data_IF_104598692412
#
_entry.id   IF_104598692412
#
_cell.length_a   1.000
_cell.length_b   1.000
_cell.length_c   1.000
_cell.angle_alpha   90.00
_cell.angle_beta   90.00
_cell.angle_gamma   90.00
#
_symmetry.space_group_name_H-M   'P 1'
#
loop_
_entity.id
_entity.type
_entity.pdbx_description
1 polymer ?
#
# COMPACT_ATOMS: atom_id res chain seq x y z
N UNK A 1 -30.82 38.79 -35.99
CA UNK A 1 -30.46 37.46 -36.01
C UNK A 1 -29.17 37.85 -35.34
N UNK A 2 -29.13 37.48 -33.82
CA UNK A 2 -28.07 37.84 -32.67
C UNK A 2 -28.30 36.84 -31.86
N UNK A 3 -29.62 36.56 -31.06
CA UNK A 3 -30.21 35.64 -29.99
C UNK A 3 -29.34 34.39 -29.92
N UNK A 4 -29.13 33.42 -31.16
CA UNK A 4 -28.80 31.93 -30.80
C UNK A 4 -27.19 32.14 -30.25
N UNK A 5 -26.37 32.99 -30.99
CA UNK A 5 -25.00 33.01 -30.37
C UNK A 5 -24.51 33.37 -28.60
N UNK A 6 -25.54 33.79 -28.06
CA UNK A 6 -25.82 34.31 -26.77
C UNK A 6 -26.18 33.25 -26.27
N UNK A 7 -27.07 32.10 -26.29
CA UNK A 7 -27.39 31.24 -26.17
C UNK A 7 -26.31 30.06 -26.09
N UNK A 8 -25.87 29.69 -26.96
CA UNK A 8 -24.82 28.75 -27.02
C UNK A 8 -23.46 29.19 -26.20
N UNK A 9 -23.22 30.39 -26.23
CA UNK A 9 -21.85 31.14 -25.38
C UNK A 9 -22.12 30.73 -23.89
N UNK A 10 -23.25 31.22 -23.55
CA UNK A 10 -23.69 31.16 -22.18
C UNK A 10 -24.08 29.30 -22.01
N UNK A 11 -24.42 28.52 -22.42
CA UNK A 11 -24.53 27.46 -21.69
C UNK A 11 -23.32 26.35 -22.33
N UNK A 12 -21.90 26.72 -23.05
CA UNK A 12 -20.62 26.56 -22.56
C UNK A 12 -20.09 27.20 -21.77
N UNK A 13 -20.43 28.26 -21.26
CA UNK A 13 -20.03 28.46 -20.02
C UNK A 13 -20.17 27.78 -18.64
N UNK A 14 -21.65 27.47 -18.71
CA UNK A 14 -21.93 26.70 -17.76
C UNK A 14 -21.83 24.94 -17.87
N UNK A 15 -21.36 24.84 -18.66
CA UNK A 15 -20.44 23.45 -18.63
C UNK A 15 -19.24 23.41 -18.30
N UNK A 16 -18.34 24.50 -18.89
CA UNK A 16 -17.34 24.64 -18.30
C UNK A 16 -17.02 24.64 -16.89
N UNK A 17 -18.27 25.60 -16.26
CA UNK A 17 -18.02 25.52 -14.76
C UNK A 17 -18.44 23.92 -14.04
N UNK A 18 -19.08 23.28 -14.50
CA UNK A 18 -19.57 22.31 -14.05
C UNK A 18 -18.67 21.19 -14.16
N UNK A 19 -17.94 21.34 -15.17
CA UNK A 19 -16.68 20.05 -15.66
C UNK A 19 -15.38 20.57 -14.46
N UNK A 20 -15.14 21.37 -13.75
CA UNK A 20 -14.33 22.23 -12.88
C UNK A 20 -14.52 21.89 -11.59
N UNK A 21 -16.31 21.18 -11.37
CA UNK A 21 -16.23 21.18 -9.76
C UNK A 21 -15.87 19.82 -9.32
N UNK A 22 -15.20 19.29 -10.15
CA UNK A 22 -14.43 17.43 -9.11
C UNK A 22 -13.41 18.26 -8.67
N UNK A 23 -13.28 19.00 -8.25
CA UNK A 23 -12.06 19.15 -7.36
C UNK A 23 -11.46 18.19 -5.87
N UNK A 24 -10.81 17.04 -6.87
CA UNK A 24 -10.51 16.45 -5.96
C UNK A 24 -9.16 16.92 -5.09
N UNK A 25 -10.16 17.44 -3.70
CA UNK A 25 -9.54 17.26 -2.73
C UNK A 25 -8.69 15.98 -2.69
N UNK A 26 -7.02 15.61 -3.18
CA UNK A 26 -6.36 14.64 -2.15
C UNK A 26 -6.04 15.09 -0.69
N UNK A 27 -7.02 14.18 0.15
CA UNK A 27 -6.89 15.13 1.08
C UNK A 27 -6.04 14.61 2.18
N UNK A 28 -4.75 14.36 1.63
CA UNK A 28 -3.46 14.23 2.18
C UNK A 28 -3.19 12.93 2.70
N UNK A 29 -2.32 12.89 3.80
CA UNK A 29 -1.99 11.38 4.72
C UNK A 29 -3.01 11.47 5.55
N UNK A 30 -3.62 10.40 5.72
CA UNK A 30 -4.80 10.03 7.18
C UNK A 30 -3.75 10.86 8.24
N UNK A 31 -4.88 11.69 8.67
CA UNK A 31 -4.46 12.24 9.91
C UNK A 31 -4.57 11.82 11.04
N UNK A 32 -3.48 11.69 12.07
CA UNK A 32 -3.25 10.99 13.21
C UNK A 32 -4.78 10.64 13.83
N UNK A 33 -5.30 11.62 14.31
CA UNK A 33 -6.30 11.63 15.26
C UNK A 33 -7.38 10.81 14.57
N UNK A 34 -7.43 10.40 13.44
CA UNK A 34 -8.68 9.38 12.75
C UNK A 34 -8.45 7.86 13.46
N UNK A 35 -7.27 7.61 13.72
CA UNK A 35 -6.73 6.14 13.74
C UNK A 35 -7.04 6.26 15.61
N UNK A 36 -7.67 6.92 16.29
CA UNK A 36 -7.67 6.65 17.83
C UNK A 36 -9.35 6.47 17.94
N UNK A 37 -9.54 6.26 16.61
CA UNK A 37 -11.48 5.64 16.27
C UNK A 37 -11.70 4.12 16.17
N UNK A 38 -12.23 3.49 17.15
CA UNK A 38 -12.31 2.43 17.07
C UNK A 38 -12.59 1.82 16.31
N UNK A 39 -13.44 2.42 15.31
CA UNK A 39 -13.79 2.12 13.89
C UNK A 39 -13.27 2.08 13.13
N UNK A 40 -11.66 2.41 13.17
CA UNK A 40 -10.50 2.42 12.23
C UNK A 40 -9.81 1.28 12.36
N UNK A 41 -9.93 0.79 14.09
CA UNK A 41 -8.57 -0.12 14.32
C UNK A 41 -8.66 -1.31 13.49
N UNK A 42 -9.27 -2.16 13.02
CA UNK A 42 -9.57 -3.04 12.52
C UNK A 42 -8.72 -2.91 10.84
N UNK A 43 -9.11 -1.56 9.69
CA UNK A 43 -8.51 -1.55 9.23
C UNK A 43 -7.00 -0.96 9.63
N UNK A 44 -6.50 -0.37 10.40
CA UNK A 44 -5.14 -0.54 10.84
C UNK A 44 -4.32 -1.65 10.89
N UNK A 45 -5.27 -2.65 11.97
CA UNK A 45 -4.54 -4.13 11.85
C UNK A 45 -4.25 -5.24 10.60
N UNK A 46 -5.36 -4.56 9.50
CA UNK A 46 -5.49 -5.70 8.34
C UNK A 46 -4.61 -4.45 7.48
N UNK A 47 -4.21 -3.24 7.54
CA UNK A 47 -3.11 -2.35 7.14
C UNK A 47 -1.15 -3.43 7.47
N UNK A 48 -1.35 -3.40 8.81
CA UNK A 48 -0.34 -4.64 9.24
C UNK A 48 0.16 -5.47 8.56
N UNK A 49 -1.32 -6.54 8.55
CA UNK A 49 -1.39 -7.79 7.81
C UNK A 49 -0.83 -8.20 6.46
N UNK A 50 -1.42 -6.78 5.55
CA UNK A 50 -1.18 -6.60 4.03
C UNK A 50 0.30 -6.43 3.90
N UNK A 51 1.19 -5.82 4.72
CA UNK A 51 2.72 -5.66 4.88
C UNK A 51 3.19 -6.39 4.77
N UNK A 52 3.12 -7.61 5.82
CA UNK A 52 3.45 -8.81 6.06
C UNK A 52 3.33 -9.22 5.19
N UNK A 53 2.07 -9.86 4.28
CA UNK A 53 1.67 -10.80 3.47
C UNK A 53 2.08 -10.09 2.41
N UNK A 54 2.42 -9.28 1.93
CA UNK A 54 3.78 -8.51 0.51
C UNK A 54 4.66 -9.10 0.91
N UNK A 55 5.54 -8.77 1.67
CA UNK A 55 6.58 -9.39 2.46
C UNK A 55 7.19 -10.55 2.21
N UNK A 56 6.37 -11.24 2.87
CA UNK A 56 6.09 -12.64 2.47
C UNK A 56 6.24 -13.55 1.62
N UNK A 57 5.42 -12.77 0.71
CA UNK A 57 4.94 -13.25 -1.31
C UNK A 57 6.64 -13.55 -1.54
N UNK A 58 7.06 -11.66 -1.51
CA UNK A 58 8.18 -11.72 -2.18
C UNK A 58 9.67 -12.23 -1.51
N UNK A 59 9.89 -12.36 -0.10
CA UNK A 59 10.50 -13.55 0.13
C UNK A 59 10.65 -14.89 -0.13
N UNK A 60 9.50 -16.30 -0.36
CA UNK A 60 9.11 -16.78 -0.99
C UNK A 60 9.58 -16.82 -2.35
N UNK A 61 9.15 -15.86 -3.15
CA UNK A 61 9.08 -16.39 -4.56
C UNK A 61 10.64 -15.71 -5.10
N UNK A 62 11.09 -14.90 -4.14
CA UNK A 62 12.71 -14.85 -4.51
C UNK A 62 13.49 -15.74 -3.93
N UNK A 63 13.10 -16.30 -3.08
CA UNK A 63 13.89 -17.58 -1.98
C UNK A 63 14.00 -19.27 -2.61
N UNK A 64 12.59 -18.97 -3.90
CA UNK A 64 12.25 -19.86 -4.44
C UNK A 64 13.07 -20.14 -5.56
N UNK A 65 13.52 -19.42 -6.34
CA UNK A 65 14.47 -18.53 -7.71
C UNK A 65 16.01 -18.73 -6.86
N UNK A 66 16.40 -18.57 -6.00
CA UNK A 66 17.79 -18.63 -5.39
C UNK A 66 17.79 -19.76 -5.03
N UNK A 67 16.97 -20.72 -4.38
CA UNK A 67 16.78 -22.35 -4.22
C UNK A 67 16.94 -23.08 -5.85
N UNK A 68 16.50 -22.34 -6.71
CA UNK A 68 16.37 -23.26 -7.93
C UNK A 68 15.29 -24.30 -8.23
N UNK A 69 14.30 -23.64 -6.95
CA UNK A 69 12.63 -24.54 -7.50
C UNK A 69 11.67 -23.65 -8.20
N UNK A 70 12.07 -22.87 -8.94
CA UNK A 70 11.26 -22.05 -9.52
C UNK A 70 12.41 -21.41 -10.86
N UNK A 71 12.28 -21.53 -12.05
CA UNK A 71 13.10 -21.23 -13.15
C UNK A 71 12.49 -20.38 -13.70
N UNK A 72 13.40 -19.07 -13.93
CA UNK A 72 12.73 -17.68 -15.04
C UNK A 72 11.96 -18.33 -16.19
N UNK A 73 10.95 -17.70 -16.69
CA UNK A 73 10.47 -18.67 -17.70
C UNK A 73 10.73 -17.53 -18.96
N UNK A 74 11.89 -16.82 -18.67
CA UNK A 74 12.53 -16.06 -20.43
C UNK A 74 12.32 -14.60 -20.13
N UNK A 75 11.18 -14.66 -19.02
CA UNK A 75 11.16 -12.83 -18.21
C UNK A 75 12.39 -12.64 -17.85
N UNK A 76 13.22 -11.46 -18.20
CA UNK A 76 13.97 -10.89 -17.54
C UNK A 76 14.12 -9.18 -16.49
N UNK A 77 12.12 -8.82 -16.68
CA UNK A 77 12.48 -8.04 -15.89
C UNK A 77 11.54 -8.47 -14.50
N UNK A 78 11.03 -9.68 -13.79
CA UNK A 78 11.07 -10.53 -12.82
C UNK A 78 12.41 -9.89 -11.46
N UNK A 79 13.30 -10.91 -11.77
CA UNK A 79 14.14 -10.66 -10.53
C UNK A 79 15.65 -10.73 -11.79
N UNK A 80 16.85 -9.91 -11.29
CA UNK A 80 17.92 -9.79 -12.18
C UNK A 80 18.69 -11.56 -12.10
N UNK A 81 19.66 -11.13 -13.19
CA UNK A 81 20.33 -12.39 -12.91
C UNK A 81 22.12 -12.62 -11.52
N UNK A 82 21.68 -11.39 -11.28
CA UNK A 82 22.59 -11.58 -9.84
C UNK A 82 21.48 -11.95 -8.44
N UNK A 83 20.29 -11.87 -8.51
CA UNK A 83 19.24 -12.72 -7.67
C UNK A 83 19.11 -14.38 -7.88
N UNK A 84 19.09 -14.45 -8.89
CA UNK A 84 19.25 -15.61 -9.87
C UNK A 84 20.54 -16.25 -9.42
N UNK A 85 21.96 -15.55 -9.66
CA UNK A 85 22.83 -16.08 -8.60
C UNK A 85 23.03 -16.18 -7.40
N UNK A 86 22.05 -15.61 -6.40
CA UNK A 86 22.04 -15.58 -5.19
C UNK A 86 22.44 -14.45 -4.37
N UNK A 87 23.17 -14.07 -5.17
CA UNK A 87 23.61 -12.25 -4.59
C UNK A 87 22.07 -11.04 -4.35
N UNK A 88 22.35 -10.60 -3.30
CA UNK A 88 20.77 -9.80 -2.45
C UNK A 88 21.03 -8.02 -2.56
N UNK A 89 21.38 -7.51 -3.46
CA UNK A 89 22.17 -6.45 -3.63
C UNK A 89 21.08 -5.51 -2.82
N UNK A 90 21.06 -4.46 -2.46
CA UNK A 90 20.42 -3.65 -2.01
C UNK A 90 19.34 -2.58 -2.36
N UNK A 91 19.42 -2.71 -3.74
CA UNK A 91 18.74 -1.71 -4.58
C UNK A 91 17.60 -2.76 -4.90
N UNK A 92 17.75 -4.41 -4.64
CA UNK A 92 17.08 -5.23 -5.54
C UNK A 92 16.10 -5.83 -4.13
N UNK A 93 16.37 -5.26 -2.72
CA UNK A 93 16.12 -5.77 -1.81
C UNK A 93 14.87 -4.92 -0.59
N UNK A 94 15.80 -3.60 -0.45
CA UNK A 94 15.45 -2.86 0.34
C UNK A 94 13.85 -2.27 0.78
N UNK A 95 13.45 -2.54 -0.36
CA UNK A 95 11.68 -2.41 -0.60
C UNK A 95 11.04 -2.62 0.22
N UNK A 96 11.32 -4.42 0.28
CA UNK A 96 10.70 -5.46 0.87
C UNK A 96 11.22 -5.37 2.34
N UNK A 97 12.62 -4.94 2.42
CA UNK A 97 13.19 -4.42 4.24
C UNK A 97 12.05 -3.13 4.86
N UNK A 98 11.91 -1.93 3.86
CA UNK A 98 10.95 -1.00 4.27
C UNK A 98 9.48 -1.52 4.34
N UNK A 99 8.87 -2.27 3.53
CA UNK A 99 7.50 -3.14 4.18
C UNK A 99 7.48 -3.65 5.20
N UNK A 100 8.68 -4.76 5.76
CA UNK A 100 8.50 -5.45 6.96
C UNK A 100 8.69 -4.43 8.19
N UNK A 101 9.43 -3.62 8.06
CA UNK A 101 9.75 -2.40 9.00
C UNK A 101 8.43 -1.37 9.03
N UNK A 102 7.42 -1.02 7.86
CA UNK A 102 6.46 -0.38 7.88
C UNK A 102 5.36 -1.30 8.60
N UNK A 103 5.37 -2.57 8.14
CA UNK A 103 4.21 -3.46 8.97
C UNK A 103 4.37 -3.54 10.58
N UNK A 104 5.76 -3.36 11.15
CA UNK A 104 6.05 -3.15 12.48
C UNK A 104 5.43 -2.41 12.92
N UNK A 105 5.55 -0.87 12.49
CA UNK A 105 5.39 0.14 12.94
C UNK A 105 3.75 0.21 12.99
N UNK A 106 3.11 -0.16 12.14
CA UNK A 106 1.87 -0.25 12.24
C UNK A 106 1.10 -1.21 13.00
N UNK A 107 1.62 -2.29 13.10
CA UNK A 107 1.54 -3.12 14.22
C UNK A 107 1.48 -2.55 15.73
N UNK A 108 2.69 -1.84 15.88
CA UNK A 108 2.80 -1.66 17.34
C UNK A 108 2.02 -0.24 17.14
N UNK A 109 1.69 0.66 16.26
CA UNK A 109 0.73 1.72 16.64
C UNK A 109 -0.95 1.07 16.70
N UNK A 110 -1.06 0.41 16.44
CA UNK A 110 -2.92 -0.60 16.96
C UNK A 110 -2.53 -0.88 18.71
N UNK A 111 -1.25 -1.50 18.72
CA UNK A 111 -1.16 -1.91 19.70
C UNK A 111 -1.03 -0.89 21.05
N UNK A 112 -0.61 0.51 20.29
CA UNK A 112 -0.48 1.47 21.43
C UNK A 112 -1.93 2.32 21.42
N UNK A 113 -2.48 2.35 20.40
CA UNK A 113 -4.12 2.92 20.51
C UNK A 113 -4.72 1.92 21.27
N UNK A 114 -4.60 0.60 22.11
CA UNK A 114 -5.61 0.05 22.61
C UNK A 114 -6.63 -1.27 21.83
N UNK A 115 -6.73 -1.26 20.33
CA UNK A 115 -6.98 -2.23 19.93
C UNK A 115 -7.72 -3.35 20.91
N UNK A 116 -8.69 -4.08 20.66
CA UNK A 116 -9.14 -4.73 21.73
C UNK A 116 -9.60 -5.91 20.81
N UNK A 117 -10.22 -7.46 21.28
CA UNK A 117 -10.67 -8.73 21.30
C UNK A 117 -9.92 -8.95 20.31
N UNK A 118 -10.33 -9.68 19.20
CA UNK A 118 -9.81 -10.04 17.72
C UNK A 118 -8.64 -9.26 17.32
N UNK A 119 -8.87 -7.81 17.19
CA UNK A 119 -7.84 -7.46 16.30
C UNK A 119 -6.41 -7.03 17.34
N UNK A 120 -6.64 -7.13 18.93
CA UNK A 120 -5.25 -7.52 19.75
C UNK A 120 -4.70 -8.83 19.44
N UNK A 121 -5.23 -9.79 19.13
CA UNK A 121 -4.81 -10.84 18.76
C UNK A 121 -4.18 -10.63 17.42
N UNK A 122 -4.77 -10.07 16.56
CA UNK A 122 -3.96 -10.22 14.98
C UNK A 122 -2.97 -8.97 15.17
N UNK A 123 -2.88 -7.89 15.78
CA UNK A 123 -1.92 -7.14 15.98
C UNK A 123 -0.58 -7.96 16.31
N UNK A 124 -0.48 -8.35 17.55
CA UNK A 124 0.47 -9.37 18.05
C UNK A 124 0.80 -10.36 17.31
N UNK A 125 0.26 -11.16 16.18
CA UNK A 125 0.33 -12.26 15.40
C UNK A 125 1.52 -11.34 14.54
N UNK A 126 0.76 -10.18 13.77
CA UNK A 126 1.33 -9.70 12.57
C UNK A 126 2.32 -8.91 13.02
N UNK A 127 2.61 -8.50 14.24
CA UNK A 127 4.10 -7.84 15.14
C UNK A 127 4.97 -8.96 14.81
N UNK A 128 4.61 -10.26 15.54
CA UNK A 128 5.46 -11.42 15.53
C UNK A 128 5.93 -11.68 14.34
N UNK A 129 4.96 -11.75 13.21
CA UNK A 129 5.62 -11.84 11.94
C UNK A 129 6.85 -11.30 11.17
N UNK A 130 6.79 -9.91 11.72
CA UNK A 130 7.97 -9.29 11.32
C UNK A 130 9.17 -9.29 11.71
N UNK A 131 9.72 -9.89 12.55
CA UNK A 131 10.89 -10.65 13.60
C UNK A 131 11.13 -11.71 12.93
N UNK A 132 10.59 -12.33 11.63
CA UNK A 132 10.98 -13.37 10.68
C UNK A 132 11.33 -13.16 9.20
#
# INVERSE_FOLDING_TARGET
MTTTNRRLTAGALLLVAFAGACEVTNPGPVQDKFLDDETSHAALVRGAERMVLETANFVFYTNSIITRVLFPGGDTNSHSPRIQGGSLPPEDVNGDWNNVQQALFIAKSALERGVTGENLAQAHIWAGYTYR
#
